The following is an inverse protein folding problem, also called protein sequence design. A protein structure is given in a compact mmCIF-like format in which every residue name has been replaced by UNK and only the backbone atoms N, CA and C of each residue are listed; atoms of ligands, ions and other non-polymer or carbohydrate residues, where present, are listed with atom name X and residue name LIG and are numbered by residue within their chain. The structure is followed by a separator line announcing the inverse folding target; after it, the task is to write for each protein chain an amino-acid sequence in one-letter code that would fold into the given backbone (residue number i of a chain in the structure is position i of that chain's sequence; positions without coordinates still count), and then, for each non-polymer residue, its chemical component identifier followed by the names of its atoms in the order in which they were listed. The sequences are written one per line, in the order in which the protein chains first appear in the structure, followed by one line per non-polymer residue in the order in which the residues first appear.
data_IF_809595225611
#
_entry.id   IF_809595225611
#
_cell.length_a   1.000
_cell.length_b   1.000
_cell.length_c   1.000
_cell.angle_alpha   90.00
_cell.angle_beta   90.00
_cell.angle_gamma   90.00
#
_symmetry.space_group_name_H-M   'P 1'
#
loop_
_entity.id
_entity.type
_entity.pdbx_description
1 polymer ?
#
# COMPACT_ATOMS: atom_id res chain seq x y z
N UNK A 1 -16.38 -2.76 -12.92
CA UNK A 1 -14.79 -3.06 -12.23
C UNK A 1 -15.69 -2.53 -10.77
N UNK A 2 -15.55 -3.01 -10.01
CA UNK A 2 -16.36 -2.46 -8.70
C UNK A 2 -14.89 -2.04 -7.85
N UNK A 3 -15.51 -0.69 -7.25
CA UNK A 3 -13.90 -0.49 -6.54
C UNK A 3 -14.34 -0.87 -4.85
N UNK A 4 -13.85 -1.80 -4.66
CA UNK A 4 -14.49 -2.02 -2.97
C UNK A 4 -12.75 -0.67 -2.64
N UNK A 5 -13.80 -0.31 -1.48
CA UNK A 5 -12.53 0.80 -0.86
C UNK A 5 -11.57 0.73 -0.53
N UNK A 6 -10.66 1.62 -1.02
CA UNK A 6 -9.00 1.23 -0.76
C UNK A 6 -9.20 2.07 0.05
N UNK A 7 -8.77 1.47 1.37
CA UNK A 7 -7.99 2.00 2.93
C UNK A 7 -6.28 2.32 2.16
N UNK A 8 -6.70 3.20 2.93
CA UNK A 8 -5.69 4.88 2.61
C UNK A 8 -4.85 4.78 3.81
N UNK A 9 -4.12 4.20 4.57
CA UNK A 9 -3.45 5.13 5.84
C UNK A 9 -2.76 5.86 5.91
N UNK A 10 -2.43 6.59 6.65
CA UNK A 10 -1.60 7.72 6.91
C UNK A 10 -0.33 7.68 7.32
N UNK A 11 0.27 6.60 8.47
CA UNK A 11 0.64 6.03 8.95
C UNK A 11 1.93 4.68 8.80
N UNK A 12 2.74 4.09 9.49
CA UNK A 12 3.44 3.01 9.41
C UNK A 12 2.45 2.31 10.34
N UNK A 13 2.01 2.62 11.31
CA UNK A 13 1.14 2.24 12.56
C UNK A 13 -0.06 1.75 12.06
N UNK A 14 -1.02 2.74 11.24
CA UNK A 14 -2.27 2.35 10.41
C UNK A 14 -1.44 1.37 9.48
N UNK A 15 -0.89 1.50 8.57
CA UNK A 15 -0.69 0.17 7.35
C UNK A 15 -0.60 -1.05 8.02
N UNK A 16 0.44 -1.18 9.39
CA UNK A 16 0.52 -2.25 10.27
C UNK A 16 -0.70 -2.95 10.67
N UNK A 17 -1.13 -1.91 11.43
CA UNK A 17 -2.40 -2.50 11.95
C UNK A 17 -3.64 -3.07 10.50
N UNK A 18 -3.71 -2.22 9.77
CA UNK A 18 -4.65 -3.28 8.62
C UNK A 18 -4.14 -4.59 7.93
N UNK A 19 -2.97 -4.48 7.91
CA UNK A 19 -1.93 -5.90 7.60
C UNK A 19 -2.07 -6.90 8.09
N UNK A 20 -2.03 -6.49 9.82
CA UNK A 20 -2.30 -7.60 10.69
C UNK A 20 -3.86 -8.26 10.99
N UNK A 21 -4.82 -6.95 11.03
CA UNK A 21 -6.08 -7.51 10.73
C UNK A 21 -6.71 -8.31 9.68
N UNK A 22 -6.16 -8.02 8.12
CA UNK A 22 -6.38 -8.77 6.56
C UNK A 22 -5.94 -10.19 7.35
N UNK A 23 -4.52 -10.08 7.47
CA UNK A 23 -4.14 -11.34 8.19
C UNK A 23 -4.65 -12.86 9.24
N UNK A 24 -5.54 -11.97 10.06
CA UNK A 24 -6.39 -12.41 11.09
C UNK A 24 -7.62 -12.91 10.23
N UNK A 25 -7.95 -12.27 9.44
CA UNK A 25 -9.34 -12.19 8.97
C UNK A 25 -9.13 -13.12 7.21
N UNK A 26 -8.33 -13.25 7.00
CA UNK A 26 -8.02 -14.08 5.71
C UNK A 26 -8.28 -13.47 4.39
N UNK A 27 -7.96 -12.10 4.94
CA UNK A 27 -8.62 -11.63 3.44
C UNK A 27 -7.60 -11.20 2.43
N UNK A 28 -7.26 -10.98 1.25
CA UNK A 28 -6.20 -11.06 0.78
C UNK A 28 -6.65 -9.49 0.22
N UNK A 29 -5.07 -9.06 0.16
CA UNK A 29 -4.85 -7.51 -0.01
C UNK A 29 -4.12 -7.05 -1.09
N UNK A 30 -4.67 -6.56 -2.41
CA UNK A 30 -3.38 -6.09 -3.16
C UNK A 30 -3.40 -4.59 -2.80
N UNK A 31 -1.94 -4.75 -3.16
CA UNK A 31 -1.25 -3.57 -2.80
C UNK A 31 -0.91 -2.30 -3.76
N UNK A 32 -1.17 -0.89 -3.69
CA UNK A 32 -1.24 -0.69 -4.31
C UNK A 32 -0.46 0.92 -4.18
N UNK A 33 0.79 1.02 -4.88
CA UNK A 33 1.13 2.78 -4.57
C UNK A 33 0.50 3.47 -6.17
N UNK A 34 1.19 4.18 -6.93
CA UNK A 34 0.36 5.07 -8.26
C UNK A 34 0.04 4.11 -9.11
N UNK A 35 -0.46 3.23 -9.05
CA UNK A 35 -1.59 2.25 -9.63
C UNK A 35 -1.49 2.02 -11.51
N UNK A 36 0.10 2.47 -11.59
CA UNK A 36 0.89 2.71 -12.93
C UNK A 36 0.94 1.38 -13.55
N UNK A 37 0.99 0.48 -12.78
CA UNK A 37 1.56 -0.67 -13.36
C UNK A 37 0.53 -1.97 -13.65
N UNK A 38 -0.85 -1.86 -12.98
CA UNK A 38 -2.09 -2.67 -12.57
C UNK A 38 -2.18 -3.24 -13.87
N UNK A 39 -2.11 -3.08 -15.21
CA UNK A 39 -2.53 -3.43 -16.45
C UNK A 39 -1.04 -4.52 -16.96
N UNK A 40 -0.12 -4.62 -15.85
CA UNK A 40 1.14 -5.39 -15.96
C UNK A 40 1.08 -6.57 -15.20
N UNK A 41 1.16 -7.97 -16.25
CA UNK A 41 1.68 -9.07 -15.52
C UNK A 41 -0.14 -9.53 -15.34
N UNK A 42 0.12 -10.79 -14.23
CA UNK A 42 -0.86 -11.51 -14.12
C UNK A 42 -2.12 -10.38 -13.10
N UNK A 43 -3.68 -11.02 -13.11
CA UNK A 43 -4.39 -10.04 -12.49
C UNK A 43 -4.21 -10.07 -10.86
N UNK A 44 -4.39 -9.51 -9.61
CA UNK A 44 -4.49 -10.07 -8.70
C UNK A 44 -5.69 -9.92 -8.08
N UNK A 45 -6.03 -11.37 -7.69
CA UNK A 45 -7.27 -12.17 -7.28
C UNK A 45 -7.27 -11.82 -5.61
N UNK A 46 -7.93 -10.10 -4.68
CA UNK A 46 -7.83 -9.89 -4.08
C UNK A 46 -9.19 -9.67 -3.22
N UNK A 47 -9.45 -9.43 -2.44
CA UNK A 47 -10.86 -9.00 -1.62
C UNK A 47 -10.83 -7.41 -1.30
N UNK A 48 -9.78 -6.83 -0.99
CA UNK A 48 -9.69 -5.39 -1.14
C UNK A 48 -8.48 -4.85 -1.50
N UNK A 49 -8.48 -3.42 -1.67
CA UNK A 49 -7.26 -3.23 -1.83
C UNK A 49 -6.71 -2.07 -0.89
N UNK A 50 -5.32 -2.18 -0.83
CA UNK A 50 -4.41 -1.63 0.59
C UNK A 50 -3.62 -0.69 -0.40
N UNK A 51 -4.39 0.88 -0.24
CA UNK A 51 -3.23 1.84 -1.16
C UNK A 51 -2.03 2.55 -0.03
N UNK A 52 -0.67 2.92 -0.44
CA UNK A 52 0.63 3.54 -0.02
C UNK A 52 0.70 4.87 -0.19
N UNK A 53 -0.84 5.37 -1.48
CA UNK A 53 -0.54 6.49 -1.68
C UNK A 53 -0.31 8.01 -0.66
N UNK A 54 -0.90 7.66 0.70
CA UNK A 54 -0.49 8.56 2.08
C UNK A 54 0.17 8.57 2.47
N UNK A 55 1.46 7.76 2.34
CA UNK A 55 2.42 7.24 3.00
C UNK A 55 3.50 8.04 1.43
N UNK A 56 3.72 9.17 1.40
CA UNK A 56 4.03 10.33 0.77
C UNK A 56 5.11 10.96 1.15
N UNK A 57 5.33 11.06 2.87
CA UNK A 57 6.47 12.08 3.31
C UNK A 57 7.94 11.37 3.23
N UNK A 58 9.00 12.10 2.90
CA UNK A 58 10.37 12.00 3.15
C UNK A 58 10.66 12.21 4.24
N UNK A 59 10.85 10.94 4.74
CA UNK A 59 11.38 10.68 6.78
C UNK A 59 12.54 11.12 6.95
N UNK A 60 13.73 10.92 5.90
CA UNK A 60 15.50 10.86 6.36
C UNK A 60 15.87 11.33 4.90
N UNK A 61 16.81 12.61 4.77
CA UNK A 61 17.29 12.97 3.69
C UNK A 61 18.96 13.63 3.80
N UNK A 62 19.40 12.70 2.97
CA UNK A 62 21.02 12.36 2.97
C UNK A 62 21.86 12.41 1.44
N UNK A 63 21.99 14.19 1.23
CA UNK A 63 21.91 13.98 0.04
C UNK A 63 23.81 13.70 -0.50
N UNK A 64 24.88 13.50 0.87
CA UNK A 64 26.13 12.90 0.25
C UNK A 64 26.08 11.42 0.38
N UNK A 65 24.72 11.41 0.65
CA UNK A 65 25.20 9.75 0.88
C UNK A 65 24.01 9.59 -0.09
N UNK A 66 23.28 10.17 -1.18
CA UNK A 66 22.36 10.21 -2.46
C UNK A 66 21.23 9.05 -1.98
N UNK A 67 20.83 9.31 -0.55
CA UNK A 67 19.69 8.52 0.35
C UNK A 67 18.65 9.44 0.45
N UNK A 68 17.43 8.87 0.35
CA UNK A 68 16.15 9.34 0.67
C UNK A 68 15.54 8.04 1.24
N UNK A 69 14.73 8.09 2.04
CA UNK A 69 13.65 7.18 2.92
C UNK A 69 12.16 7.90 3.16
#
# INVERSE_FOLDING_TARGET
MTVVAAEAPATEAELSALVAAAARDGTRLEIVGGGTRRGLGAPVNADATLSTARLDAVTLYEPQALTLV
#
